data_IF_128116339201
#
_entry.id   IF_128116339201
#
_cell.length_a   1.000
_cell.length_b   1.000
_cell.length_c   1.000
_cell.angle_alpha   90.00
_cell.angle_beta   90.00
_cell.angle_gamma   90.00
#
_symmetry.space_group_name_H-M   'P 1'
#
loop_
_entity.id
_entity.type
_entity.pdbx_description
1 polymer ?
#
# COMPACT_ATOMS: atom_id res chain seq x y z
N UNK A 1 -8.27 -0.25 3.68
CA UNK A 1 -7.80 -1.28 3.64
C UNK A 1 -8.15 -2.67 2.02
N UNK A 2 -7.16 -2.72 2.26
CA UNK A 2 -7.48 -4.00 1.13
C UNK A 2 -6.83 -5.12 1.01
N UNK A 3 -6.71 -6.30 0.00
CA UNK A 3 -5.94 -7.45 0.22
C UNK A 3 -5.66 -7.63 -1.28
N UNK A 4 -4.35 -8.40 -1.77
CA UNK A 4 -3.99 -8.72 -3.15
C UNK A 4 -4.93 -9.29 -3.40
N UNK A 5 -4.55 -9.69 -4.98
CA UNK A 5 -5.49 -10.44 -5.55
C UNK A 5 -5.43 -11.89 -5.68
N UNK A 6 -4.13 -12.58 -4.00
CA UNK A 6 -4.16 -13.72 -3.84
C UNK A 6 -4.67 -14.04 -2.39
N UNK A 7 -4.94 -12.89 -2.02
CA UNK A 7 -5.14 -12.81 -0.18
C UNK A 7 -4.03 -12.85 0.67
N UNK A 8 -2.61 -12.71 -0.16
CA UNK A 8 -1.48 -13.15 0.95
C UNK A 8 -1.13 -11.66 1.71
N UNK A 9 -1.40 -10.72 0.85
CA UNK A 9 -1.25 -9.29 1.37
C UNK A 9 -1.77 -8.29 1.92
N UNK A 10 -1.99 -8.02 2.80
CA UNK A 10 -3.06 -6.97 3.28
C UNK A 10 -2.49 -5.21 3.16
N UNK A 11 -3.02 -4.21 2.68
CA UNK A 11 -3.08 -2.98 2.55
C UNK A 11 -3.48 -2.49 3.51
N UNK A 12 -3.06 -1.76 4.21
CA UNK A 12 -3.83 -0.61 4.93
C UNK A 12 -2.90 0.76 5.21
N UNK A 13 -3.91 1.79 4.29
CA UNK A 13 -3.61 3.53 5.01
C UNK A 13 -3.67 3.90 6.04
N UNK A 14 -2.66 4.84 6.24
CA UNK A 14 -2.97 5.47 7.81
C UNK A 14 -2.73 6.78 7.52
N UNK A 15 -3.47 7.44 8.85
CA UNK A 15 -3.89 9.00 8.58
C UNK A 15 -2.47 9.51 9.07
N UNK A 16 -1.26 8.75 8.89
CA UNK A 16 0.30 8.87 9.32
C UNK A 16 0.94 9.42 8.08
N UNK A 17 0.18 9.02 6.92
CA UNK A 17 0.62 9.31 5.62
C UNK A 17 1.57 8.07 5.01
N UNK A 18 0.97 6.98 5.67
CA UNK A 18 1.70 5.48 5.32
C UNK A 18 1.00 4.59 4.33
N UNK A 19 0.84 3.79 3.75
CA UNK A 19 0.26 2.77 3.49
C UNK A 19 1.81 1.75 4.21
N UNK A 20 0.74 0.48 5.05
CA UNK A 20 1.32 -0.27 5.42
C UNK A 20 1.13 -2.03 4.49
N UNK A 21 2.04 -2.99 4.39
CA UNK A 21 2.02 -3.88 3.74
C UNK A 21 2.10 -4.89 5.04
N UNK A 22 1.45 -6.02 5.01
CA UNK A 22 1.25 -7.13 6.00
C UNK A 22 1.32 -8.39 5.03
N UNK A 23 2.66 -9.31 5.25
CA UNK A 23 2.34 -10.84 4.49
C UNK A 23 2.57 -11.01 5.62
N UNK A 24 1.86 -12.86 5.42
CA UNK A 24 2.21 -13.77 6.02
C UNK A 24 3.09 -14.53 5.35
N UNK A 25 4.57 -14.50 6.39
CA UNK A 25 5.78 -15.65 6.01
C UNK A 25 5.46 -16.71 6.60
N UNK A 26 4.80 -17.79 6.11
CA UNK A 26 4.85 -19.42 6.43
C UNK A 26 4.88 -19.97 5.57
N UNK A 27 5.91 -21.27 5.71
CA UNK A 27 5.88 -22.17 4.77
C UNK A 27 4.75 -23.32 5.28
N UNK A 28 4.23 -24.49 5.07
CA UNK A 28 3.40 -25.67 4.79
C UNK A 28 4.56 -26.58 5.46
N UNK A 29 5.99 -26.53 5.58
CA UNK A 29 6.99 -26.84 5.73
C UNK A 29 7.45 -26.47 7.45
N UNK A 30 7.53 -25.84 8.03
CA UNK A 30 7.55 -24.93 8.57
C UNK A 30 6.01 -23.91 9.12
N UNK A 31 5.97 -24.21 10.75
CA UNK A 31 4.50 -23.61 11.11
C UNK A 31 4.56 -22.45 12.17
N UNK A 32 6.11 -21.56 12.14
CA UNK A 32 6.08 -20.05 12.74
C UNK A 32 5.73 -19.54 11.50
N UNK A 33 4.46 -19.17 11.94
CA UNK A 33 3.70 -17.92 10.71
C UNK A 33 4.12 -16.84 11.36
N UNK A 34 5.21 -16.24 11.05
CA UNK A 34 5.40 -14.86 11.00
C UNK A 34 4.91 -13.98 10.32
N UNK A 35 4.39 -13.02 11.08
CA UNK A 35 3.83 -11.68 10.21
C UNK A 35 4.92 -10.34 9.77
N UNK A 36 5.55 -10.29 8.45
CA UNK A 36 6.32 -9.42 8.02
C UNK A 36 5.56 -8.07 7.76
N UNK A 37 5.91 -7.40 8.63
CA UNK A 37 5.25 -5.71 8.33
C UNK A 37 6.08 -5.04 7.74
N UNK A 38 5.76 -4.34 6.27
CA UNK A 38 6.79 -3.31 5.49
C UNK A 38 5.56 -2.04 5.59
N UNK A 39 6.38 -0.86 5.27
CA UNK A 39 5.71 0.38 5.38
C UNK A 39 6.12 1.17 4.01
N UNK A 40 5.49 1.98 3.29
CA UNK A 40 5.76 2.87 2.54
C UNK A 40 5.44 4.08 2.99
N UNK A 41 6.20 5.37 3.10
CA UNK A 41 5.75 6.67 2.43
C UNK A 41 4.94 7.51 1.72
N UNK A 42 4.03 7.56 1.57
CA UNK A 42 3.14 8.44 0.93
C UNK A 42 3.80 9.85 0.74
N UNK A 43 5.01 10.06 0.34
CA UNK A 43 5.18 11.50 0.20
C UNK A 43 5.03 12.18 -1.25
N UNK A 44 3.88 13.27 -1.63
CA UNK A 44 4.14 13.89 -2.84
C UNK A 44 5.21 14.43 -3.03
N UNK A 45 6.61 14.27 -2.84
CA UNK A 45 7.85 14.50 -3.02
C UNK A 45 8.70 13.80 -3.84
N UNK A 46 8.36 12.65 -3.51
CA UNK A 46 9.00 11.39 -4.28
C UNK A 46 8.11 11.07 -5.66
N UNK A 47 6.51 11.68 -5.58
CA UNK A 47 5.69 10.93 -6.89
C UNK A 47 5.96 12.23 -8.10
N UNK A 48 6.40 13.55 -7.37
CA UNK A 48 6.55 14.47 -8.73
C UNK A 48 7.55 15.88 -8.38
N UNK A 49 8.29 15.76 -7.63
CA UNK A 49 9.23 16.37 -7.73
C UNK A 49 9.19 17.93 -7.39
N UNK A 50 7.83 18.13 -6.82
CA UNK A 50 7.31 19.45 -6.28
C UNK A 50 6.74 19.16 -4.79
N UNK A 51 7.67 20.07 -3.73
CA UNK A 51 6.85 20.04 -2.40
C UNK A 51 5.53 21.06 -2.48
N UNK A 52 4.60 19.77 -2.19
CA UNK A 52 3.30 19.88 -1.97
C UNK A 52 2.72 19.77 -0.08
N UNK A 53 2.16 20.61 -0.09
CA UNK A 53 1.72 20.90 1.30
C UNK A 53 0.98 19.56 2.26
N UNK A 54 1.58 19.31 3.30
CA UNK A 54 1.44 17.62 3.47
C UNK A 54 -0.20 17.30 3.08
N UNK A 55 -0.21 15.41 3.39
CA UNK A 55 -1.26 14.60 2.48
C UNK A 55 -2.13 14.50 3.38
N UNK A 56 -3.53 14.93 3.39
CA UNK A 56 -5.00 14.56 4.29
C UNK A 56 -4.97 13.19 4.09
N UNK A 57 -4.54 12.21 4.95
CA UNK A 57 -5.00 10.73 4.41
C UNK A 57 -5.84 9.99 5.26
N UNK A 58 -6.89 10.94 5.72
CA UNK A 58 -8.14 11.01 6.11
C UNK A 58 -9.28 10.49 4.69
N UNK A 59 -9.16 10.50 3.87
CA UNK A 59 -9.72 10.66 2.65
C UNK A 59 -9.38 9.50 1.80
N UNK A 60 -8.31 8.48 2.02
CA UNK A 60 -7.60 8.06 1.47
C UNK A 60 -8.22 6.70 1.00
N UNK A 61 -8.09 6.50 -0.44
CA UNK A 61 -9.03 5.14 -0.82
C UNK A 61 -7.98 4.03 -1.35
N UNK A 62 -7.76 2.99 -1.11
CA UNK A 62 -6.58 2.00 -1.66
C UNK A 62 -7.56 0.91 -2.28
N UNK A 63 -6.99 0.44 -3.36
CA UNK A 63 -7.65 -0.76 -4.03
C UNK A 63 -6.50 -1.46 -4.60
N UNK A 64 -6.73 -3.10 -4.71
CA UNK A 64 -5.58 -3.78 -5.46
C UNK A 64 -6.59 -3.92 -6.99
N UNK A 65 -5.93 -4.88 -7.96
CA UNK A 65 -6.33 -4.30 -9.61
C UNK A 65 -6.62 -6.55 -9.03
N UNK A 66 -7.71 -6.78 -9.26
CA UNK A 66 -7.89 -8.27 -9.57
C UNK A 66 -7.38 -8.49 -10.31
N UNK A 67 -6.33 -8.60 -11.21
CA UNK A 67 -6.08 -9.02 -12.65
C UNK A 67 -4.95 -8.86 -12.69
N UNK A 68 -4.10 -7.61 -12.07
CA UNK A 68 -2.46 -7.71 -12.01
C UNK A 68 -1.76 -7.56 -10.86
N UNK A 69 -0.53 -7.64 -10.49
CA UNK A 69 0.04 -7.14 -9.23
C UNK A 69 0.02 -5.73 -9.37
N UNK A 70 -0.96 -4.92 -9.05
CA UNK A 70 -1.01 -3.33 -9.02
C UNK A 70 -1.52 -2.71 -8.02
N UNK A 71 -1.38 -2.03 -6.91
CA UNK A 71 -2.34 -1.13 -6.43
C UNK A 71 -2.27 0.21 -6.07
N UNK A 72 -3.93 0.71 -6.67
CA UNK A 72 -4.02 1.85 -6.80
C UNK A 72 -4.60 2.49 -5.05
N UNK A 73 -4.17 3.45 -5.51
CA UNK A 73 -4.69 4.51 -4.07
C UNK A 73 -4.93 6.01 -4.32
N UNK A 74 -5.77 6.75 -3.65
CA UNK A 74 -6.05 8.01 -4.34
C UNK A 74 -6.83 8.12 -2.99
N UNK A 75 -6.75 10.03 -2.70
CA UNK A 75 -7.28 11.27 -1.75
C UNK A 75 -8.19 12.07 -2.22
N UNK A 76 -8.45 12.70 -1.75
CA UNK A 76 -9.65 13.51 -1.71
C UNK A 76 -8.79 15.15 -2.56
N UNK A 77 -7.37 15.15 -3.03
CA UNK A 77 -6.85 16.20 -3.26
C UNK A 77 -6.78 15.99 -5.05
N UNK A 78 -8.08 15.44 -5.63
CA UNK A 78 -7.77 14.68 -6.89
C UNK A 78 -6.59 14.44 -7.51
N UNK A 79 -6.20 13.50 -7.26
CA UNK A 79 -4.82 12.46 -7.84
C UNK A 79 -4.97 10.84 -7.18
N UNK A 80 -5.00 10.21 -8.10
CA UNK A 80 -4.53 8.86 -8.13
C UNK A 80 -2.77 8.32 -8.53
N UNK A 81 -2.37 7.27 -7.13
CA UNK A 81 -1.21 6.34 -7.91
C UNK A 81 -1.39 5.35 -8.18
N UNK A 82 -0.81 4.85 -9.47
CA UNK A 82 -0.79 3.45 -9.35
C UNK A 82 0.69 2.88 -9.06
N UNK A 83 0.48 1.91 -8.29
CA UNK A 83 1.83 1.63 -7.61
C UNK A 83 2.06 -0.35 -8.26
N UNK A 84 3.34 -0.27 -8.69
CA UNK A 84 3.54 -1.95 -9.34
C UNK A 84 4.04 -2.60 -8.18
N UNK A 85 3.72 -3.80 -7.73
CA UNK A 85 3.90 -4.37 -6.85
C UNK A 85 5.74 -5.42 -6.59
N UNK A 86 5.69 -5.65 -8.32
CA UNK A 86 6.93 -6.36 -8.47
C UNK A 86 7.69 -5.36 -8.76
N UNK A 87 8.23 -4.11 -8.43
CA UNK A 87 9.68 -3.47 -8.47
C UNK A 87 9.47 -3.40 -6.71
N UNK A 88 8.58 -3.33 -6.16
CA UNK A 88 8.36 -2.79 -5.18
C UNK A 88 9.81 -2.88 -3.64
#
# INVERSE_FOLDING_TARGET
MCLDRYGSTLFAASTDSRVYLYTVQGSSKHPSQLISVRFFIISIDILQGVKRKAFNAFDFRITASPVSDHVMFGGGDSYAVVWDLQNA
#
